data_IF_399072997586
#
_entry.id   IF_399072997586
#
_cell.length_a   1.000
_cell.length_b   1.000
_cell.length_c   1.000
_cell.angle_alpha   90.00
_cell.angle_beta   90.00
_cell.angle_gamma   90.00
#
_symmetry.space_group_name_H-M   'P 1'
#
loop_
_entity.id
_entity.type
_entity.pdbx_description
1 polymer ?
#
# COMPACT_ATOMS: atom_id res chain seq x y z
N UNK A 1 -9.37 17.69 8.85
CA UNK A 1 -9.28 15.93 8.98
C UNK A 1 -10.25 15.07 7.83
N UNK A 2 -9.38 14.83 6.90
CA UNK A 2 -9.03 13.95 5.75
C UNK A 2 -9.04 11.95 6.28
N UNK A 3 -10.31 11.87 5.83
CA UNK A 3 -10.68 10.07 6.31
C UNK A 3 -10.73 9.88 7.52
N UNK A 4 -9.96 8.64 8.40
CA UNK A 4 -10.47 8.94 9.02
C UNK A 4 -8.76 8.19 10.59
N UNK A 5 -7.28 8.94 9.18
CA UNK A 5 -6.40 8.67 10.50
C UNK A 5 -6.22 9.78 11.14
N UNK A 6 -6.78 10.69 11.77
CA UNK A 6 -6.75 12.02 12.91
C UNK A 6 -5.69 12.57 12.40
N UNK A 7 -5.11 12.68 11.21
CA UNK A 7 -4.25 14.00 10.89
C UNK A 7 -5.18 15.14 9.86
N UNK A 8 -4.50 16.40 10.85
CA UNK A 8 -4.45 17.92 9.79
C UNK A 8 -4.12 17.82 8.15
N UNK A 9 -4.58 16.98 7.39
CA UNK A 9 -4.03 17.34 6.12
C UNK A 9 -4.52 18.38 5.58
N UNK A 10 -3.70 19.38 4.68
CA UNK A 10 -4.25 19.99 3.99
C UNK A 10 -3.19 20.36 2.26
N UNK A 11 -3.81 20.67 1.17
CA UNK A 11 -3.12 21.02 0.65
C UNK A 11 -1.60 22.19 0.68
N UNK A 12 -0.58 21.88 0.83
CA UNK A 12 0.52 22.38 1.33
C UNK A 12 1.00 23.38 -0.56
N UNK A 13 1.09 24.92 -0.33
CA UNK A 13 2.07 25.71 -1.17
C UNK A 13 2.99 25.46 -2.07
N UNK A 14 3.13 25.70 -3.20
CA UNK A 14 3.77 25.47 -4.16
C UNK A 14 5.24 25.98 -3.35
N UNK A 15 5.76 25.51 -3.56
CA UNK A 15 7.64 26.63 -3.68
C UNK A 15 7.85 26.57 -4.67
N UNK A 16 8.30 28.32 -4.46
CA UNK A 16 8.82 29.30 -5.10
C UNK A 16 9.87 28.80 -6.12
N UNK A 17 10.50 28.53 -7.44
CA UNK A 17 11.82 28.53 -7.64
C UNK A 17 12.81 29.52 -7.38
N UNK A 18 12.32 30.98 -6.95
CA UNK A 18 13.51 31.44 -6.52
C UNK A 18 13.57 31.89 -4.63
N UNK A 19 14.04 30.37 -4.48
CA UNK A 19 14.38 30.24 -2.97
C UNK A 19 14.07 31.22 -1.86
N UNK A 20 12.65 31.79 -1.84
CA UNK A 20 12.29 32.98 -0.64
C UNK A 20 11.68 32.00 -0.10
N UNK A 21 12.18 31.57 1.06
CA UNK A 21 11.73 31.37 2.67
C UNK A 21 10.55 31.41 2.92
N UNK A 22 9.39 30.75 1.90
CA UNK A 22 7.74 30.96 2.66
C UNK A 22 7.99 30.14 3.51
N UNK A 23 6.88 30.63 4.69
CA UNK A 23 6.79 29.72 6.04
C UNK A 23 6.86 28.30 5.95
N UNK A 24 7.66 27.84 6.97
CA UNK A 24 7.39 26.24 7.01
C UNK A 24 6.41 26.21 6.96
N UNK A 25 6.61 25.21 5.68
CA UNK A 25 5.44 24.13 5.37
C UNK A 25 5.73 22.83 6.15
N UNK A 26 4.35 22.81 6.66
CA UNK A 26 4.89 21.50 7.43
C UNK A 26 5.09 20.06 6.77
N UNK A 27 5.13 18.81 7.40
CA UNK A 27 5.62 17.39 6.72
C UNK A 27 4.94 17.31 5.65
N UNK A 28 5.41 17.12 4.52
CA UNK A 28 4.79 16.53 3.15
C UNK A 28 4.93 15.29 3.29
N UNK A 29 3.52 14.53 3.19
CA UNK A 29 2.64 13.54 3.23
C UNK A 29 3.24 12.90 1.75
N UNK A 30 2.04 13.57 1.17
CA UNK A 30 1.83 13.09 -0.25
C UNK A 30 2.02 14.15 -1.34
N UNK A 31 2.75 13.68 -2.78
CA UNK A 31 2.85 14.49 -3.52
C UNK A 31 2.62 13.76 -4.99
N UNK A 32 2.09 14.70 -5.27
CA UNK A 32 1.70 13.83 -7.21
C UNK A 32 1.97 14.84 -8.54
N UNK A 33 2.97 15.70 -8.01
CA UNK A 33 3.48 16.04 -9.22
C UNK A 33 4.42 17.40 -8.61
N UNK A 34 4.92 18.63 -9.31
CA UNK A 34 5.17 19.86 -8.66
C UNK A 34 3.95 20.78 -7.94
N UNK A 35 2.43 20.19 -8.16
CA UNK A 35 1.34 21.38 -8.36
C UNK A 35 0.88 20.53 -7.06
N UNK A 36 0.68 19.10 -6.77
CA UNK A 36 -0.14 18.89 -5.75
C UNK A 36 0.81 18.13 -4.44
N UNK A 37 0.58 18.77 -3.37
CA UNK A 37 1.35 18.21 -2.67
C UNK A 37 0.54 18.30 -1.03
N UNK A 38 0.29 17.30 -0.54
CA UNK A 38 -0.96 17.30 0.76
C UNK A 38 0.06 16.70 1.74
N UNK A 39 0.58 17.68 3.20
CA UNK A 39 0.91 17.29 4.23
C UNK A 39 0.28 18.13 5.02
N UNK A 40 0.57 17.77 6.78
CA UNK A 40 0.30 17.96 8.14
C UNK A 40 0.32 19.40 7.93
N UNK A 41 -0.63 20.61 8.61
CA UNK A 41 -0.44 21.89 8.25
C UNK A 41 -1.26 22.08 9.41
N UNK A 42 -0.80 22.72 10.16
CA UNK A 42 -1.72 23.68 11.39
C UNK A 42 -2.68 24.94 10.05
N UNK A 43 -3.74 25.02 10.39
CA UNK A 43 -4.28 25.58 10.14
C UNK A 43 -4.42 27.66 9.54
N UNK A 44 -3.99 27.53 8.32
CA UNK A 44 -3.13 28.37 7.87
C UNK A 44 -3.11 28.98 6.45
N UNK A 45 -4.24 29.92 6.20
CA UNK A 45 -4.19 30.39 4.95
C UNK A 45 -5.08 29.64 3.79
N UNK A 46 -5.61 30.65 2.83
CA UNK A 46 -6.42 29.80 1.73
C UNK A 46 -5.06 29.65 0.57
N UNK A 47 -5.02 28.56 -0.03
CA UNK A 47 -3.85 28.49 -1.15
C UNK A 47 -4.80 29.29 -2.31
N UNK A 48 -3.94 29.53 -3.04
CA UNK A 48 -4.23 29.93 -4.64
C UNK A 48 -4.99 28.88 -4.84
N UNK A 49 -6.07 28.86 -5.79
CA UNK A 49 -6.96 28.06 -6.80
C UNK A 49 -6.12 27.44 -7.38
N UNK A 50 -5.73 26.08 -7.44
CA UNK A 50 -5.08 25.32 -8.33
C UNK A 50 -5.72 25.41 -9.89
N UNK A 51 -4.83 25.26 -10.98
CA UNK A 51 -5.28 25.23 -12.07
C UNK A 51 -5.58 24.29 -12.51
N UNK A 52 -6.42 23.46 -12.40
CA UNK A 52 -7.16 22.00 -12.34
C UNK A 52 -6.68 21.13 -13.70
N UNK A 53 -6.74 22.29 -14.60
CA UNK A 53 -6.85 22.02 -16.46
C UNK A 53 -5.22 21.79 -16.75
N UNK A 54 -4.44 22.65 -15.69
CA UNK A 54 -2.71 21.66 -16.08
C UNK A 54 -2.21 20.95 -15.23
N UNK A 55 -3.03 20.59 -14.50
CA UNK A 55 -2.74 19.57 -13.65
C UNK A 55 -2.53 17.91 -14.42
N UNK A 56 -1.08 17.18 -14.33
CA UNK A 56 -0.93 16.11 -14.81
C UNK A 56 -2.12 15.00 -14.32
N UNK A 57 -2.17 13.94 -15.04
CA UNK A 57 -2.96 12.72 -14.67
C UNK A 57 -2.86 12.48 -12.90
N UNK A 58 -1.86 12.57 -13.03
CA UNK A 58 -0.72 12.08 -11.45
C UNK A 58 -1.50 12.80 -10.36
N UNK A 59 -2.02 14.43 -10.52
CA UNK A 59 -1.93 15.31 -9.58
C UNK A 59 -3.42 15.52 -9.79
N UNK A 60 -4.19 15.47 -10.31
CA UNK A 60 -5.66 15.32 -10.90
C UNK A 60 -5.75 14.06 -9.46
N UNK A 61 -5.21 12.58 -10.15
CA UNK A 61 -6.07 11.83 -9.02
C UNK A 61 -5.86 12.07 -7.98
N UNK A 62 -4.79 12.65 -7.24
CA UNK A 62 -3.92 12.79 -6.19
C UNK A 62 -4.76 13.78 -5.89
N UNK A 63 -5.26 15.11 -6.03
CA UNK A 63 -6.51 15.97 -5.43
C UNK A 63 -7.55 15.44 -5.36
N UNK A 64 -8.04 14.00 -6.64
CA UNK A 64 -9.35 14.52 -6.14
C UNK A 64 -9.59 13.08 -5.18
N UNK A 65 -8.47 12.52 -4.82
CA UNK A 65 -8.42 11.81 -3.39
C UNK A 65 -8.35 12.56 -2.71
N UNK A 66 -7.65 13.44 -2.33
CA UNK A 66 -7.83 13.93 -1.14
C UNK A 66 -9.29 14.91 -0.65
N UNK A 67 -9.75 15.25 -2.02
CA UNK A 67 -11.09 15.92 -2.00
C UNK A 67 -12.49 14.97 -1.55
N UNK A 68 -12.22 13.50 -1.60
CA UNK A 68 -12.96 12.73 -1.66
C UNK A 68 -13.30 12.41 -0.08
N UNK A 69 -11.14 12.09 0.35
CA UNK A 69 -11.56 11.79 1.73
C UNK A 69 -11.51 12.93 2.61
N UNK A 70 -12.31 14.59 2.02
CA UNK A 70 -12.32 15.46 2.82
C UNK A 70 -14.29 15.49 2.68
N UNK A 71 -14.56 14.52 2.05
CA UNK A 71 -16.19 15.23 1.88
C UNK A 71 -16.80 14.13 3.23
N UNK A 72 -17.86 14.93 3.31
CA UNK A 72 -18.49 14.07 4.24
C UNK A 72 -19.18 12.65 4.10
N UNK A 73 -19.61 12.04 2.88
CA UNK A 73 -20.00 10.89 2.74
C UNK A 73 -18.84 9.86 2.89
N UNK A 74 -17.44 10.17 2.41
CA UNK A 74 -16.47 9.51 2.86
C UNK A 74 -16.25 8.98 4.47
N UNK A 75 -16.38 10.34 4.81
CA UNK A 75 -16.12 10.18 6.69
C UNK A 75 -16.70 9.42 6.93
N UNK A 76 -18.53 9.39 6.37
CA UNK A 76 -19.41 8.71 7.17
C UNK A 76 -19.02 7.37 6.91
N UNK A 77 -18.73 7.03 5.86
CA UNK A 77 -18.71 5.38 5.54
C UNK A 77 -16.76 5.14 6.37
N UNK A 78 -16.37 5.79 6.64
CA UNK A 78 -14.87 5.54 7.28
C UNK A 78 -15.68 5.06 8.72
N UNK A 79 -16.10 6.01 9.04
CA UNK A 79 -17.00 5.94 10.76
C UNK A 79 -17.96 5.09 10.82
N UNK A 80 -18.68 4.36 10.02
CA UNK A 80 -19.60 2.94 9.62
C UNK A 80 -18.48 2.06 8.68
N UNK A 81 -17.61 1.82 9.35
CA UNK A 81 -16.95 1.09 8.04
C UNK A 81 -17.22 -0.29 8.47
N UNK A 82 -17.72 -1.79 7.87
CA UNK A 82 -17.66 -2.98 8.08
C UNK A 82 -17.07 -3.39 8.73
N UNK A 83 -17.62 -4.44 9.70
CA UNK A 83 -16.25 -5.21 10.51
C UNK A 83 -15.28 -4.64 11.11
N UNK A 84 -15.63 -3.18 11.21
CA UNK A 84 -14.66 -2.20 12.37
C UNK A 84 -14.13 -2.58 13.21
N UNK A 85 -15.13 -3.55 14.24
CA UNK A 85 -14.87 -3.84 15.75
C UNK A 85 -14.30 -5.71 15.68
N UNK A 86 -14.38 -6.05 13.98
CA UNK A 86 -13.99 -7.72 13.93
C UNK A 86 -12.88 -7.84 13.92
N UNK A 87 -12.41 -8.43 14.69
CA UNK A 87 -10.56 -8.96 14.62
C UNK A 87 -10.68 -9.79 12.75
N UNK A 88 -9.53 -8.83 12.05
CA UNK A 88 -9.23 -9.94 10.79
C UNK A 88 -9.16 -11.45 11.21
N UNK A 89 -9.41 -12.46 10.56
CA UNK A 89 -9.50 -13.85 10.37
C UNK A 89 -10.32 -14.07 11.46
N UNK A 90 -11.32 -13.47 12.17
CA UNK A 90 -11.86 -13.73 13.65
C UNK A 90 -13.23 -15.09 12.32
N UNK A 91 -12.96 -16.28 13.10
CA UNK A 91 -14.08 -17.72 12.18
C UNK A 91 -15.86 -17.17 12.21
N UNK A 92 -16.15 -16.08 12.88
CA UNK A 92 -17.70 -16.17 13.47
C UNK A 92 -18.15 -15.04 12.48
N UNK A 93 -17.73 -14.46 11.52
CA UNK A 93 -18.64 -13.41 10.58
C UNK A 93 -18.11 -12.43 9.56
N UNK A 94 -17.23 -13.39 8.56
CA UNK A 94 -17.04 -12.60 7.40
C UNK A 94 -17.04 -13.54 6.19
N UNK A 95 -17.68 -12.73 5.08
CA UNK A 95 -17.52 -12.87 3.87
C UNK A 95 -16.61 -13.83 3.74
N UNK A 96 -16.47 -15.13 2.86
CA UNK A 96 -15.07 -15.58 2.23
C UNK A 96 -15.72 -15.89 0.64
N UNK A 97 -14.73 -14.03 -0.11
CA UNK A 97 -14.95 -14.48 -1.50
C UNK A 97 -13.25 -15.90 -2.14
N UNK A 98 -12.56 -16.18 -1.20
CA UNK A 98 -11.38 -16.52 -2.06
C UNK A 98 -11.21 -17.51 -0.94
N UNK A 99 -10.31 -18.38 -1.27
CA UNK A 99 -10.68 -20.01 -0.41
C UNK A 99 -9.93 -20.40 -0.11
N UNK A 100 -8.87 -19.70 0.94
CA UNK A 100 -7.63 -20.35 1.52
C UNK A 100 -7.88 -19.59 3.05
N UNK A 101 -8.41 -19.91 4.12
CA UNK A 101 -8.01 -19.65 5.21
C UNK A 101 -6.73 -20.18 5.81
N UNK A 102 -6.04 -20.57 5.07
CA UNK A 102 -4.50 -20.97 5.27
C UNK A 102 -3.58 -20.42 4.54
N UNK A 103 -3.87 -19.31 3.56
CA UNK A 103 -2.54 -18.41 2.67
C UNK A 103 -2.48 -17.31 3.70
N UNK A 104 -3.29 -16.72 4.41
CA UNK A 104 -3.01 -15.98 5.71
C UNK A 104 -1.85 -16.37 6.61
N UNK A 105 -1.01 -17.47 6.61
CA UNK A 105 0.24 -18.39 7.15
C UNK A 105 1.25 -17.82 6.54
N UNK A 106 1.39 -17.75 5.39
CA UNK A 106 2.81 -17.17 4.55
C UNK A 106 2.30 -16.21 3.69
N UNK A 107 2.81 -15.17 3.80
CA UNK A 107 2.88 -14.26 2.57
C UNK A 107 3.50 -14.42 1.26
N UNK A 108 3.22 -13.93 0.20
CA UNK A 108 3.23 -14.46 -1.30
C UNK A 108 4.50 -14.79 -1.64
N UNK A 109 5.37 -15.88 -1.66
CA UNK A 109 6.79 -16.45 -1.76
C UNK A 109 7.05 -15.50 -3.02
N UNK A 110 8.05 -14.81 -2.96
CA UNK A 110 9.17 -13.95 -3.66
C UNK A 110 9.32 -15.63 -4.84
N UNK A 111 8.80 -15.39 -6.07
CA UNK A 111 9.26 -16.50 -7.19
C UNK A 111 10.78 -16.18 -7.26
N UNK A 112 11.49 -16.75 -7.24
CA UNK A 112 12.67 -16.45 -7.47
C UNK A 112 13.10 -16.52 -9.35
N UNK A 113 13.75 -15.87 -9.67
CA UNK A 113 13.95 -15.99 -10.98
C UNK A 113 15.06 -17.27 -11.32
N UNK A 114 15.24 -17.87 -12.50
CA UNK A 114 16.10 -19.01 -12.43
C UNK A 114 17.20 -18.64 -13.16
N UNK A 115 16.90 -17.57 -13.70
CA UNK A 115 18.58 -16.49 -14.25
C UNK A 115 18.91 -15.78 -13.42
N UNK A 116 18.51 -15.33 -12.07
CA UNK A 116 19.01 -14.35 -11.25
C UNK A 116 20.24 -15.10 -10.06
N UNK A 117 21.40 -14.61 -10.48
CA UNK A 117 22.63 -15.40 -9.29
C UNK A 117 22.00 -14.93 -8.09
N UNK A 118 22.49 -15.61 -7.40
CA UNK A 118 21.80 -15.62 -5.59
C UNK A 118 22.26 -14.30 -5.25
N UNK A 119 21.22 -13.65 -5.40
CA UNK A 119 21.25 -11.93 -4.45
C UNK A 119 21.49 -12.38 -2.92
N UNK A 120 23.11 -11.65 -2.01
CA UNK A 120 22.74 -11.63 -0.89
C UNK A 120 21.06 -11.15 -0.46
N UNK A 121 20.64 -11.38 0.76
CA UNK A 121 19.64 -10.94 1.39
C UNK A 121 19.32 -9.56 1.23
N UNK A 122 18.07 -9.49 0.26
CA UNK A 122 17.86 -7.88 -0.48
C UNK A 122 18.13 -7.18 1.59
N UNK A 123 18.79 -6.07 0.83
CA UNK A 123 19.11 -4.57 1.66
C UNK A 123 17.60 -4.39 2.29
N UNK A 124 17.20 -4.67 3.37
CA UNK A 124 16.69 -4.20 3.80
C UNK A 124 16.12 -2.45 3.87
N UNK A 125 15.00 -2.17 3.62
CA UNK A 125 14.34 -0.90 3.03
C UNK A 125 13.71 -0.01 4.37
N UNK A 126 14.38 1.31 4.29
CA UNK A 126 13.69 1.68 5.24
C UNK A 126 12.31 2.83 4.67
N UNK A 127 11.22 2.91 5.21
CA UNK A 127 10.41 3.90 5.19
C UNK A 127 10.47 5.31 5.57
N UNK A 128 11.68 5.84 5.13
CA UNK A 128 12.04 7.26 5.59
C UNK A 128 12.63 8.05 3.98
N UNK A 129 12.44 9.21 4.15
CA UNK A 129 12.84 10.29 2.62
C UNK A 129 11.30 9.92 1.54
N UNK A 130 11.61 10.37 0.31
CA UNK A 130 10.92 10.25 -0.56
C UNK A 130 10.79 8.74 -0.82
N UNK A 131 9.75 8.22 -0.58
CA UNK A 131 9.05 6.62 -0.92
C UNK A 131 8.30 6.47 -2.24
N UNK A 132 8.59 6.12 -3.63
CA UNK A 132 8.11 6.22 -4.99
C UNK A 132 7.03 4.94 -4.57
N UNK A 133 5.83 5.09 -4.86
CA UNK A 133 4.65 4.17 -4.87
C UNK A 133 4.39 4.04 -6.83
N UNK A 134 4.54 3.09 -7.19
CA UNK A 134 3.74 3.07 -8.53
C UNK A 134 2.39 2.40 -7.90
N UNK A 135 1.40 3.04 -8.67
CA UNK A 135 -0.09 2.48 -8.25
C UNK A 135 -0.61 1.58 -9.92
N UNK A 136 -0.44 0.26 -10.31
CA UNK A 136 -1.59 0.14 -11.08
C UNK A 136 -2.50 -0.45 -11.21
N UNK A 137 -3.66 0.25 -11.29
CA UNK A 137 -4.84 -0.40 -11.44
C UNK A 137 -5.85 -1.01 -12.16
N UNK A 138 -5.42 -2.51 -12.23
CA UNK A 138 -5.63 -3.19 -13.79
C UNK A 138 -7.43 -3.14 -13.92
N UNK A 139 -7.58 -2.56 -15.12
CA UNK A 139 -9.52 -2.80 -15.43
C UNK A 139 -9.27 -3.85 -16.82
N UNK A 140 -10.01 -4.80 -16.42
CA UNK A 140 -10.09 -5.79 -17.44
C UNK A 140 -11.59 -5.91 -17.83
N UNK A 141 -12.00 -6.68 -18.70
CA UNK A 141 -13.74 -6.61 -19.38
C UNK A 141 -15.05 -7.02 -18.35
N UNK A 142 -15.98 -6.49 -18.98
CA UNK A 142 -16.90 -7.05 -18.44
C UNK A 142 -17.19 -6.51 -16.54
N UNK A 143 -17.37 -7.95 -16.23
CA UNK A 143 -17.57 -7.44 -14.49
C UNK A 143 -16.12 -7.15 -14.00
N UNK A 144 -14.82 -7.43 -14.76
CA UNK A 144 -13.76 -6.87 -14.19
C UNK A 144 -13.46 -5.35 -14.46
N UNK A 145 -13.91 -4.52 -14.96
CA UNK A 145 -13.77 -3.65 -15.74
C UNK A 145 -13.59 -2.41 -14.36
N UNK A 146 -12.52 -1.59 -14.02
CA UNK A 146 -12.63 -0.61 -13.08
C UNK A 146 -13.12 0.60 -13.88
N UNK A 147 -14.37 1.16 -12.54
CA UNK A 147 -14.56 2.35 -12.81
C UNK A 147 -13.91 4.06 -12.23
N UNK A 148 -14.14 4.99 -12.83
CA UNK A 148 -13.80 5.75 -12.56
C UNK A 148 -13.32 6.08 -11.33
N UNK A 149 -15.04 5.42 -10.36
CA UNK A 149 -15.23 6.27 -9.30
C UNK A 149 -14.21 4.88 -7.75
N UNK A 150 -14.24 3.98 -9.05
CA UNK A 150 -13.72 2.84 -8.07
C UNK A 150 -11.57 3.61 -7.78
N UNK A 151 -11.61 3.64 -9.25
CA UNK A 151 -9.83 4.03 -9.24
C UNK A 151 -9.98 5.36 -8.78
N UNK A 152 -10.89 6.22 -8.34
CA UNK A 152 -10.37 7.66 -7.30
C UNK A 152 -10.41 7.13 -6.12
N UNK A 153 -11.09 5.98 -5.21
CA UNK A 153 -11.63 5.75 -4.61
C UNK A 153 -10.45 4.41 -4.02
N UNK A 154 -9.98 3.97 -4.40
CA UNK A 154 -8.29 3.11 -4.45
C UNK A 154 -7.57 3.89 -4.21
N UNK A 155 -7.35 4.87 -5.13
CA UNK A 155 -5.90 6.36 -4.93
C UNK A 155 -6.45 6.98 -3.49
N UNK A 156 -7.84 6.96 -2.97
CA UNK A 156 -8.56 7.98 -1.83
C UNK A 156 -7.69 7.22 -0.77
N UNK A 157 -7.59 5.61 -0.50
CA UNK A 157 -7.59 4.43 0.63
C UNK A 157 -6.26 4.55 0.43
N UNK A 158 -5.47 4.38 -0.85
CA UNK A 158 -4.13 4.20 -0.74
C UNK A 158 -3.75 5.74 0.55
N UNK A 159 -3.94 6.72 -0.52
CA UNK A 159 -3.76 7.58 0.26
C UNK A 159 -3.85 8.06 1.86
N UNK A 160 -5.14 7.94 2.70
CA UNK A 160 -5.33 7.11 3.58
C UNK A 160 -4.20 6.39 4.77
N UNK A 161 -4.12 4.87 3.98
CA UNK A 161 -3.63 4.04 4.74
C UNK A 161 -1.39 4.72 4.71
N UNK A 162 -1.21 5.54 3.60
CA UNK A 162 0.07 5.82 3.45
C UNK A 162 0.45 7.23 4.80
N UNK A 163 -0.65 8.08 4.91
CA UNK A 163 -1.13 9.27 5.70
C UNK A 163 -1.05 8.37 6.67
N UNK A 164 -1.58 8.04 7.21
CA UNK A 164 -0.96 7.00 8.75
C UNK A 164 -0.18 6.24 9.13
N UNK A 165 1.09 6.08 7.84
CA UNK A 165 2.16 5.25 8.43
C UNK A 165 3.04 6.48 8.57
N UNK A 166 2.84 7.63 7.29
CA UNK A 166 3.85 8.62 7.25
C UNK A 166 3.98 9.88 8.18
N UNK A 167 2.49 9.73 9.14
CA UNK A 167 2.29 10.53 10.68
C UNK A 167 2.96 9.89 11.29
N UNK A 168 3.04 8.56 11.29
CA UNK A 168 3.31 7.59 12.50
C UNK A 168 5.22 7.77 12.92
N UNK A 169 5.88 8.45 11.93
CA UNK A 169 7.60 8.46 11.35
C UNK A 169 8.02 9.33 12.66
N UNK A 170 8.08 9.05 13.70
CA UNK A 170 8.94 9.94 14.31
C UNK A 170 9.44 10.85 14.04
N UNK A 171 10.36 10.95 13.15
CA UNK A 171 11.41 12.08 12.45
C UNK A 171 10.43 12.70 11.71
N UNK A 172 9.20 12.78 11.09
CA UNK A 172 8.29 13.25 10.05
C UNK A 172 8.97 13.45 8.57
N UNK A 173 9.87 12.70 8.15
CA UNK A 173 10.56 12.14 7.43
C UNK A 173 10.08 11.85 5.86
N UNK A 174 8.91 11.29 6.13
CA UNK A 174 8.23 10.07 4.85
C UNK A 174 7.67 11.38 4.23
N UNK A 175 8.33 10.84 2.90
CA UNK A 175 7.37 11.77 2.27
C UNK A 175 6.74 10.37 0.59
N UNK A 176 5.50 10.35 0.66
CA UNK A 176 5.21 9.73 -0.87
C UNK A 176 4.89 10.36 -2.19
N UNK A 177 5.32 9.57 -2.83
CA UNK A 177 5.37 10.49 -4.37
C UNK A 177 5.07 9.29 -5.50
N UNK A 178 4.15 9.32 -5.87
CA UNK A 178 3.34 8.19 -7.06
C UNK A 178 3.71 8.55 -8.63
N UNK A 179 3.96 7.29 -8.90
CA UNK A 179 3.23 7.05 -10.23
C UNK A 179 2.28 6.25 -10.34
N UNK A 180 1.19 6.33 -10.86
CA UNK A 180 -0.50 6.07 -11.23
C UNK A 180 -0.54 5.72 -12.42
N UNK A 181 -1.12 4.10 -12.86
CA UNK A 181 -0.86 3.54 -14.11
C UNK A 181 -2.58 3.26 -14.13
N UNK A 182 -3.61 3.23 -14.77
CA UNK A 182 -4.46 2.49 -14.86
C UNK A 182 -4.28 1.29 -16.17
N UNK A 183 -4.23 0.17 -16.27
CA UNK A 183 -3.73 -0.68 -17.36
C UNK A 183 -5.08 -0.79 -17.89
N UNK A 184 -5.40 -1.18 -19.12
CA UNK A 184 -7.08 -1.73 -19.21
C UNK A 184 -6.06 -2.66 -20.87
N UNK A 185 -7.02 -3.80 -20.24
CA UNK A 185 -6.46 -5.32 -20.71
C UNK A 185 -7.91 -6.23 -21.21
N UNK A 186 -7.57 -6.82 -22.28
CA UNK A 186 -8.74 -7.58 -22.50
C UNK A 186 -8.22 -9.33 -22.42
N UNK A 187 -8.13 -9.48 -21.01
CA UNK A 187 -7.39 -10.87 -20.63
C UNK A 187 -8.98 -11.63 -19.74
N UNK A 188 -9.73 -12.89 -20.12
CA UNK A 188 -10.62 -13.07 -18.93
C UNK A 188 -10.08 -13.38 -17.51
N UNK A 189 -10.83 -13.51 -16.67
CA UNK A 189 -10.57 -14.07 -15.22
C UNK A 189 -9.89 -15.79 -15.38
N UNK A 190 -8.93 -15.61 -14.42
CA UNK A 190 -9.13 -17.09 -14.24
C UNK A 190 -9.94 -18.02 -13.53
N UNK A 191 -10.49 -18.93 -13.95
CA UNK A 191 -11.80 -19.08 -13.22
C UNK A 191 -11.62 -20.48 -12.55
N UNK A 192 -11.13 -21.58 -13.49
CA UNK A 192 -10.29 -22.79 -13.74
C UNK A 192 -9.87 -22.88 -11.87
N UNK A 193 -10.12 -24.52 -11.78
CA UNK A 193 -9.36 -25.11 -10.78
C UNK A 193 -7.89 -25.17 -10.58
N UNK A 194 -6.78 -24.48 -9.89
CA UNK A 194 -5.53 -24.84 -10.50
C UNK A 194 -5.48 -26.67 -10.55
N UNK A 195 -4.26 -27.18 -11.43
CA UNK A 195 -3.82 -28.74 -11.26
C UNK A 195 -4.03 -29.17 -9.65
N UNK A 196 -4.19 -30.27 -9.41
CA UNK A 196 -3.69 -31.06 -8.59
C UNK A 196 -2.88 -31.49 -8.32
N UNK A 197 -2.45 -31.17 -6.90
CA UNK A 197 -1.13 -30.80 -6.22
C UNK A 197 -0.22 -29.54 -6.27
N UNK A 198 -0.95 -28.70 -7.24
CA UNK A 198 0.00 -27.16 -7.23
C UNK A 198 0.33 -27.02 -5.42
N UNK A 199 1.51 -26.64 -5.41
CA UNK A 199 2.19 -25.77 -4.21
C UNK A 199 1.36 -24.41 -3.83
N UNK A 200 1.53 -24.28 -2.84
CA UNK A 200 1.16 -22.54 -2.65
C UNK A 200 1.22 -21.53 -3.17
N UNK A 201 2.74 -21.96 -3.48
CA UNK A 201 3.44 -20.49 -4.19
C UNK A 201 3.17 -20.62 -5.46
N UNK A 202 2.49 -22.16 -6.42
CA UNK A 202 2.38 -21.82 -7.44
C UNK A 202 1.03 -21.15 -7.86
N UNK A 203 -0.08 -21.19 -7.00
CA UNK A 203 -1.55 -20.92 -6.59
C UNK A 203 -1.32 -19.40 -7.07
N UNK A 204 -0.77 -18.25 -6.12
CA UNK A 204 -0.47 -16.98 -6.29
C UNK A 204 0.09 -16.79 -7.83
N UNK A 205 1.06 -17.40 -8.47
CA UNK A 205 1.34 -17.37 -9.60
C UNK A 205 -0.15 -17.70 -10.65
N UNK A 206 -0.79 -18.60 -10.55
CA UNK A 206 -1.38 -19.21 -11.39
C UNK A 206 -2.43 -18.33 -11.45
N UNK A 207 -3.18 -17.80 -10.57
CA UNK A 207 -4.13 -16.65 -10.78
C UNK A 207 -3.48 -15.10 -11.33
N UNK A 208 -2.61 -15.08 -10.58
CA UNK A 208 -1.80 -13.88 -10.70
C UNK A 208 -1.29 -13.21 -12.81
N UNK A 209 -0.70 -14.36 -12.65
CA UNK A 209 0.01 -14.25 -13.93
C UNK A 209 -0.45 -13.56 -15.42
N UNK A 210 -1.50 -14.30 -15.75
CA UNK A 210 -1.98 -13.75 -17.15
C UNK A 210 -2.50 -12.43 -16.95
N UNK A 211 -3.12 -11.25 -16.15
CA UNK A 211 -3.77 -10.54 -15.91
C UNK A 211 -2.40 -9.64 -15.49
N UNK A 212 -1.62 -9.95 -14.90
CA UNK A 212 -0.42 -8.88 -14.33
C UNK A 212 0.37 -9.10 -15.37
N UNK A 213 0.68 -10.01 -16.37
CA UNK A 213 1.94 -9.34 -17.28
C UNK A 213 1.15 -8.95 -18.62
N UNK A 214 -0.24 -8.53 -18.71
CA UNK A 214 -1.15 -8.25 -19.59
C UNK A 214 -0.84 -6.40 -19.39
N UNK A 215 -1.26 -6.69 -18.11
CA UNK A 215 -0.98 -5.25 -17.23
C UNK A 215 -0.19 -4.51 -17.36
N UNK A 216 1.66 -5.30 -17.01
CA UNK A 216 2.93 -4.91 -17.32
C UNK A 216 2.74 -4.18 -18.79
N UNK A 217 2.76 -5.49 -19.84
CA UNK A 217 2.46 -5.22 -21.41
C UNK A 217 1.68 -3.65 -21.48
N UNK A 218 0.65 -3.37 -20.58
CA UNK A 218 -0.06 -2.42 -21.08
C UNK A 218 0.72 -1.06 -20.64
N UNK A 219 1.00 -0.85 -19.94
CA UNK A 219 2.16 0.24 -19.20
C UNK A 219 3.29 0.08 -19.95
N UNK A 220 3.69 -0.95 -20.68
CA UNK A 220 5.10 -0.99 -21.56
C UNK A 220 6.24 -1.42 -20.81
N UNK A 221 5.90 -2.67 -19.87
CA UNK A 221 7.17 -3.33 -19.35
C UNK A 221 6.59 -4.63 -19.56
N UNK A 222 8.35 -5.55 -19.61
CA UNK A 222 8.52 -6.62 -19.72
C UNK A 222 7.33 -7.52 -18.57
N UNK A 223 6.53 -8.48 -19.08
CA UNK A 223 5.95 -9.85 -17.96
C UNK A 223 6.62 -10.19 -17.25
N UNK A 224 6.16 -10.47 -15.90
CA UNK A 224 6.98 -11.52 -14.53
C UNK A 224 7.56 -10.52 -14.19
N UNK A 225 7.96 -10.82 -12.87
CA UNK A 225 8.91 -10.28 -12.05
C UNK A 225 10.11 -9.34 -12.50
N UNK A 226 10.15 -9.86 -13.56
CA UNK A 226 11.77 -8.84 -14.04
C UNK A 226 11.29 -7.37 -14.42
N UNK A 227 9.84 -7.27 -15.35
CA UNK A 227 8.86 -6.61 -15.39
C UNK A 227 8.82 -5.37 -14.50
N UNK A 228 8.32 -6.03 -13.33
CA UNK A 228 8.04 -5.40 -12.11
C UNK A 228 9.13 -4.53 -11.49
N UNK A 229 10.19 -5.43 -11.47
CA UNK A 229 11.42 -4.92 -11.07
C UNK A 229 11.76 -3.42 -11.73
N UNK A 230 11.72 -3.78 -13.44
CA UNK A 230 12.23 -2.83 -13.88
C UNK A 230 11.36 -1.45 -14.06
N UNK A 231 9.90 -1.33 -13.84
CA UNK A 231 8.74 -0.63 -13.16
C UNK A 231 9.54 0.16 -12.00
N UNK A 232 9.55 -0.33 -10.69
CA UNK A 232 10.33 0.10 -9.86
C UNK A 232 11.40 0.60 -9.69
N UNK A 233 12.76 0.27 -10.15
CA UNK A 233 13.84 1.07 -10.39
C UNK A 233 13.13 2.24 -11.00
N UNK A 234 12.80 2.01 -12.45
CA UNK A 234 12.04 3.52 -13.13
C UNK A 234 12.17 4.63 -12.67
N UNK A 235 10.64 4.14 -11.55
CA UNK A 235 9.47 5.45 -10.93
C UNK A 235 10.49 5.62 -10.10
N UNK A 236 11.81 4.62 -9.01
CA UNK A 236 12.50 5.05 -8.08
C UNK A 236 13.62 6.42 -8.64
N UNK A 237 14.33 6.38 -9.56
CA UNK A 237 14.84 7.20 -10.41
C UNK A 237 14.01 8.31 -11.24
N UNK A 238 13.23 8.46 -11.53
CA UNK A 238 12.34 9.12 -12.07
C UNK A 238 11.95 10.18 -10.82
N UNK A 239 11.21 9.93 -9.79
CA UNK A 239 10.87 10.66 -8.77
C UNK A 239 11.95 10.80 -7.58
N UNK A 240 13.39 10.49 -8.03
CA UNK A 240 14.11 10.72 -7.31
C UNK A 240 14.45 10.13 -5.63
N UNK A 241 13.67 9.26 -5.34
CA UNK A 241 13.21 8.05 -4.38
C UNK A 241 14.03 7.38 -3.73
N UNK A 242 14.17 7.53 -2.17
CA UNK A 242 15.49 6.50 -1.85
C UNK A 242 14.50 4.98 -1.59
N UNK A 243 13.28 4.76 -1.59
CA UNK A 243 12.62 3.58 -2.03
C UNK A 243 11.58 3.71 -2.84
N UNK A 244 11.33 2.21 -3.19
CA UNK A 244 10.45 2.37 -3.94
C UNK A 244 9.25 1.08 -3.96
N UNK A 245 8.25 1.09 -4.45
CA UNK A 245 7.76 -0.41 -4.85
C UNK A 245 6.33 -0.60 -5.42
N UNK A 246 5.65 -1.38 -5.71
CA UNK A 246 5.01 -1.13 -6.61
C UNK A 246 3.34 -2.00 -6.53
N UNK A 247 2.30 -1.53 -6.32
CA UNK A 247 0.88 -1.90 -5.83
C UNK A 247 0.07 -2.52 -6.99
N UNK A 248 -0.54 -3.32 -7.12
CA UNK A 248 -1.58 -3.50 -8.49
C UNK A 248 -2.89 -3.89 -7.16
N UNK A 249 -3.72 -3.27 -7.99
CA UNK A 249 -5.31 -3.47 -7.59
C UNK A 249 -6.37 -4.45 -8.74
N UNK A 250 -6.86 -4.58 -8.45
CA UNK A 250 -7.76 -5.39 -9.52
C UNK A 250 -9.29 -6.51 -8.84
N UNK A 251 -10.14 -6.30 -10.07
CA UNK A 251 -11.19 -7.34 -9.52
C UNK A 251 -10.94 -9.13 -10.14
N UNK A 252 -9.53 -9.37 -10.47
CA UNK A 252 -9.63 -10.35 -11.19
C UNK A 252 -9.55 -11.73 -9.45
N UNK A 253 -9.68 -12.63 -10.42
CA UNK A 253 -9.29 -13.77 -9.10
C UNK A 253 -8.02 -13.88 -8.39
N UNK A 254 -7.82 -14.05 -7.14
CA UNK A 254 -6.91 -13.91 -6.95
C UNK A 254 -6.75 -14.96 -5.96
N UNK A 255 -5.35 -15.86 -5.32
CA UNK A 255 -5.32 -16.99 -4.34
C UNK A 255 -5.96 -16.32 -3.11
N UNK A 256 -5.08 -15.22 -2.94
CA UNK A 256 -5.31 -14.42 -1.50
C UNK A 256 -5.65 -13.12 -1.68
N UNK A 257 -6.70 -12.31 -0.73
CA UNK A 257 -7.20 -11.03 -1.45
C UNK A 257 -6.15 -9.86 -1.50
N UNK A 258 -5.19 -9.63 -0.29
CA UNK A 258 -4.34 -9.37 -0.43
C UNK A 258 -3.16 -9.82 -0.01
N UNK A 259 -1.80 -9.01 -0.86
CA UNK A 259 -0.36 -9.89 -0.05
C UNK A 259 0.55 -9.24 -0.58
N UNK A 260 1.64 -8.72 -0.11
CA UNK A 260 3.06 -8.46 -0.54
C UNK A 260 3.99 -9.91 -1.24
N UNK A 261 4.42 -9.67 -1.97
CA UNK A 261 5.67 -10.44 -2.42
C UNK A 261 6.70 -9.37 -3.25
N UNK A 262 7.81 -9.91 -2.22
CA UNK A 262 8.86 -8.99 -2.18
C UNK A 262 8.91 -7.34 -2.37
N UNK A 263 9.03 -6.99 -3.55
CA UNK A 263 8.97 -5.61 -3.66
C UNK A 263 7.69 -5.07 -4.43
N UNK A 264 6.79 -5.78 -4.19
CA UNK A 264 5.19 -5.06 -4.64
C UNK A 264 4.14 -6.20 -3.69
N UNK A 265 2.96 -5.55 -4.02
CA UNK A 265 1.28 -5.89 -3.07
C UNK A 265 0.79 -5.96 -4.34
N UNK A 266 -0.22 -7.05 -4.24
CA UNK A 266 -1.09 -7.26 -5.35
C UNK A 266 -2.99 -6.76 -4.04
N UNK A 267 -3.16 -6.15 -4.61
CA UNK A 267 -5.15 -6.12 -3.73
C UNK A 267 -6.17 -6.44 -4.91
N UNK A 268 -6.87 -6.89 -4.25
CA UNK A 268 -8.44 -6.88 -5.08
C UNK A 268 -9.23 -5.94 -3.95
N UNK A 269 -9.90 -5.43 -5.08
CA UNK A 269 -10.99 -4.22 -4.98
C UNK A 269 -12.09 -4.83 -3.92
N UNK A 270 -12.62 -5.91 -3.85
CA UNK A 270 -13.76 -6.33 -2.70
C UNK A 270 -13.38 -6.44 -1.65
N UNK A 271 -12.25 -7.05 -1.07
CA UNK A 271 -11.38 -7.18 -0.12
C UNK A 271 -11.67 -8.61 0.41
N UNK A 272 -12.15 -9.61 -0.16
CA UNK A 272 -12.37 -10.76 0.20
C UNK A 272 -14.33 -10.61 1.30
N UNK A 273 -14.90 -9.70 0.56
CA UNK A 273 -16.28 -9.26 0.97
C UNK A 273 -16.06 -8.04 2.39
N UNK A 274 -15.18 -7.92 3.12
CA UNK A 274 -14.72 -6.60 4.09
C UNK A 274 -15.20 -5.54 3.09
N UNK A 275 -15.01 -5.35 2.10
CA UNK A 275 -15.38 -4.44 1.47
C UNK A 275 -14.12 -3.18 0.85
N UNK A 276 -14.37 -1.88 0.07
CA UNK A 276 -13.52 -1.30 -0.35
C UNK A 276 -13.19 -0.16 0.63
N UNK A 277 -14.00 -0.20 1.51
CA UNK A 277 -13.83 0.87 2.86
C UNK A 277 -12.81 0.27 4.03
N UNK A 278 -12.04 -1.09 3.53
CA UNK A 278 -10.85 -1.18 4.69
C UNK A 278 -9.73 -1.31 3.76
N UNK A 279 -9.91 -0.91 2.22
CA UNK A 279 -8.33 -1.47 2.01
C UNK A 279 -6.99 -0.23 2.36
N UNK A 280 -7.41 0.71 3.39
CA UNK A 280 -6.48 1.30 3.82
C UNK A 280 -5.53 1.36 4.63
N UNK A 281 -6.40 0.05 5.32
CA UNK A 281 -5.54 -0.64 6.75
C UNK A 281 -5.06 -1.31 5.79
N UNK A 282 -5.48 -2.32 5.28
CA UNK A 282 -4.60 -3.40 4.74
C UNK A 282 -3.33 -2.76 3.85
N UNK A 283 -3.69 -1.92 2.92
CA UNK A 283 -2.75 -1.47 2.23
C UNK A 283 -1.69 -0.81 3.17
N UNK A 284 -1.69 0.07 4.19
CA UNK A 284 -0.40 0.47 5.19
C UNK A 284 0.24 -0.88 5.87
N UNK A 285 -0.64 -2.13 6.27
CA UNK A 285 -0.32 -3.57 6.49
C UNK A 285 0.60 -4.56 5.90
N UNK A 286 -0.14 -4.06 4.48
CA UNK A 286 0.79 -4.49 3.57
C UNK A 286 2.01 -3.87 2.72
N UNK A 287 2.39 -2.66 2.95
CA UNK A 287 2.87 -1.47 2.80
C UNK A 287 4.71 -2.17 4.19
N UNK A 288 3.86 -1.88 5.03
CA UNK A 288 4.79 -2.52 5.76
C UNK A 288 5.83 -3.70 5.91
N UNK A 289 5.48 -5.09 5.03
CA UNK A 289 5.98 -6.12 4.57
C UNK A 289 7.01 -5.51 3.21
N UNK A 290 6.73 -4.80 2.85
CA UNK A 290 7.41 -4.09 2.06
C UNK A 290 8.76 -4.11 2.52
N UNK A 291 8.35 -3.17 4.04
CA UNK A 291 9.95 -2.61 4.82
C UNK A 291 10.61 -3.64 5.21
N UNK A 292 9.91 -4.64 5.32
CA UNK A 292 10.23 -5.99 6.11
C UNK A 292 9.36 -6.09 7.50
N UNK A 293 8.01 -5.50 8.06
CA UNK A 293 7.82 -5.68 9.29
C UNK A 293 7.23 -6.91 8.69
N UNK A 294 7.01 -7.97 9.80
CA UNK A 294 6.51 -8.91 9.56
C UNK A 294 5.07 -8.87 10.31
N UNK A 295 3.82 -10.04 9.83
CA UNK A 295 2.95 -10.39 10.75
C UNK A 295 3.35 -10.71 12.27
N UNK A 296 1.94 -10.07 12.90
CA UNK A 296 2.26 -10.28 14.57
C UNK A 296 1.34 -10.85 15.24
N UNK A 297 -0.52 -10.95 14.24
CA UNK A 297 -1.53 -11.78 14.67
C UNK A 297 -0.94 -13.84 14.58
N UNK A 298 -1.40 -14.49 15.58
CA UNK A 298 -1.23 -15.96 15.71
C UNK A 298 -1.25 -16.73 14.45
N UNK A 299 -2.39 -16.72 13.85
CA UNK A 299 -2.63 -17.06 12.70
C UNK A 299 -1.78 -17.11 11.40
N UNK A 300 -0.98 -16.02 11.45
CA UNK A 300 0.16 -16.43 10.52
C UNK A 300 1.37 -17.00 10.87
N UNK A 301 1.27 -17.64 12.30
CA UNK A 301 2.37 -18.48 12.51
C UNK A 301 3.75 -17.43 13.09
N UNK A 302 3.17 -16.15 13.52
CA UNK A 302 4.77 -15.54 13.83
C UNK A 302 4.86 -15.53 15.19
N UNK A 303 6.59 -15.23 15.28
CA UNK A 303 6.91 -15.92 16.52
C UNK A 303 7.98 -14.64 17.21
N UNK A 304 8.92 -14.88 18.36
CA UNK A 304 9.19 -13.98 18.78
C UNK A 304 10.58 -13.64 18.22
N UNK A 305 11.20 -14.25 18.06
CA UNK A 305 12.43 -14.42 17.11
C UNK A 305 12.50 -13.74 15.64
N UNK A 306 13.68 -14.20 14.97
CA UNK A 306 14.06 -13.73 13.93
C UNK A 306 14.80 -12.71 14.07
N UNK A 307 14.70 -11.47 12.59
CA UNK A 307 15.31 -10.56 12.24
C UNK A 307 15.19 -9.78 11.39
N UNK A 308 14.16 -8.72 11.59
CA UNK A 308 12.48 -7.76 10.52
C UNK A 308 13.81 -6.90 10.24
N UNK A 309 13.11 -6.38 9.37
CA UNK A 309 13.18 -4.99 8.86
C UNK A 309 14.75 -4.38 8.57
N UNK A 310 14.83 -3.07 8.50
CA UNK A 310 16.48 -2.30 8.52
C UNK A 310 16.71 -2.24 9.71
N UNK A 311 16.26 -2.15 10.81
CA UNK A 311 16.88 -2.41 12.21
C UNK A 311 17.09 -3.28 12.71
N UNK A 312 16.45 -4.92 11.94
CA UNK A 312 16.43 -6.35 12.42
C UNK A 312 16.24 -6.61 13.75
N UNK A 313 15.34 -6.32 14.53
CA UNK A 313 14.96 -6.40 15.56
C UNK A 313 13.32 -7.60 15.46
N UNK A 314 13.81 -8.43 16.74
CA UNK A 314 12.82 -9.34 16.32
C UNK A 314 11.02 -8.51 16.58
N UNK A 315 10.29 -10.11 16.56
CA UNK A 315 8.78 -9.32 16.73
C UNK A 315 8.64 -9.87 18.44
N UNK A 316 8.69 -9.01 18.86
CA UNK A 316 7.99 -9.12 20.31
C UNK A 316 6.97 -8.74 20.54
N UNK A 317 6.31 -8.30 19.58
CA UNK A 317 4.48 -7.80 19.53
C UNK A 317 3.56 -9.33 19.00
N UNK A 318 4.54 -10.43 18.50
CA UNK A 318 3.54 -11.64 17.99
C UNK A 318 2.89 -11.94 19.29
N UNK A 319 1.46 -12.14 18.56
CA UNK A 319 0.26 -12.74 19.53
C UNK A 319 0.35 -14.28 19.87
N UNK A 320 1.37 -15.18 19.48
CA UNK A 320 1.56 -16.56 19.75
C UNK A 320 2.64 -16.43 20.98
N UNK A 321 3.36 -15.30 21.32
CA UNK A 321 4.44 -15.36 22.35
C UNK A 321 4.66 -14.76 23.27
N UNK A 322 4.41 -13.06 22.71
CA UNK A 322 4.50 -12.15 23.63
C UNK A 322 3.86 -11.95 24.48
N UNK A 323 4.18 -11.93 25.92
CA UNK A 323 3.23 -11.69 27.28
C UNK A 323 2.16 -10.79 27.16
N UNK A 324 2.22 -9.94 26.58
CA UNK A 324 1.83 -8.16 26.32
C UNK A 324 1.94 -7.96 25.12
N UNK A 325 1.05 -9.13 23.89
CA UNK A 325 0.60 -8.26 22.43
C UNK A 325 -0.12 -7.59 22.52
N UNK A 326 -0.23 -6.14 22.11
CA UNK A 326 -0.97 -5.19 21.89
C UNK A 326 -1.63 -5.55 20.43
N UNK A 327 -2.68 -4.34 20.42
CA UNK A 327 -2.88 -3.96 18.78
C UNK A 327 -1.70 -2.79 18.23
N UNK A 328 -1.94 -3.37 16.90
CA UNK A 328 -1.01 -3.40 16.10
C UNK A 328 -1.62 -3.22 14.15
N UNK A 329 -0.99 -2.31 13.45
CA UNK A 329 -0.90 -2.34 11.86
C UNK A 329 -0.48 -3.60 11.52
N UNK A 330 0.18 -4.23 12.19
CA UNK A 330 0.97 -5.97 11.69
C UNK A 330 0.47 -6.82 12.33
N UNK A 331 -0.52 -6.36 13.10
CA UNK A 331 -1.28 -7.43 13.74
C UNK A 331 -2.55 -7.71 13.34
N UNK A 332 -3.78 -7.06 13.20
CA UNK A 332 -4.88 -7.60 12.72
C UNK A 332 -5.14 -6.18 11.94
N UNK A 333 -4.66 -5.26 11.17
CA UNK A 333 -5.34 -4.36 10.35
C UNK A 333 -5.54 -3.23 11.67
N UNK A 334 -5.02 -2.78 12.81
CA UNK A 334 -5.98 -2.09 13.59
C UNK A 334 -5.29 -0.29 13.56
N UNK A 335 -5.40 0.72 13.36
CA UNK A 335 -4.79 1.90 13.31
C UNK A 335 -4.08 2.23 14.81
N UNK A 336 -2.63 1.50 14.75
CA UNK A 336 -1.73 1.55 16.32
C UNK A 336 -0.83 0.70 15.55
N UNK A 337 0.20 1.00 16.75
CA UNK A 337 1.71 0.95 15.90
C UNK A 337 2.12 0.53 17.95
N UNK A 338 2.44 -0.92 17.69
CA UNK A 338 3.35 -1.25 19.07
C UNK A 338 4.50 -0.65 18.92
N UNK A 339 5.42 -1.01 19.62
CA UNK A 339 6.91 -0.65 19.65
C UNK A 339 7.85 -1.19 18.86
N UNK A 340 7.85 -2.20 18.34
CA UNK A 340 8.60 -2.94 17.51
C UNK A 340 8.70 -2.33 16.09
N UNK A 341 6.87 -2.30 15.77
CA UNK A 341 6.70 -1.67 14.38
C UNK A 341 7.52 -0.57 13.67
N UNK A 342 7.91 0.51 14.29
CA UNK A 342 8.51 1.62 13.83
C UNK A 342 9.93 1.04 13.32
N UNK A 343 10.62 0.26 14.63
CA UNK A 343 12.18 -0.56 13.86
C UNK A 343 12.01 -1.53 12.72
N UNK A 344 10.74 -1.93 12.63
CA UNK A 344 10.57 -2.92 10.92
C UNK A 344 10.74 -2.33 9.94
N UNK A 345 9.61 -1.04 10.41
CA UNK A 345 9.08 -0.28 9.17
C UNK A 345 10.84 0.67 8.75
N UNK A 346 11.68 1.01 9.83
CA UNK A 346 12.86 1.66 9.36
C UNK A 346 12.87 3.04 9.71
N UNK A 347 12.06 3.16 10.14
CA UNK A 347 11.76 4.62 10.28
C UNK A 347 13.23 6.10 10.88
N UNK A 348 13.32 6.53 10.40
CA UNK A 348 14.13 7.26 11.44
C UNK A 348 13.99 7.29 12.61
N UNK A 349 14.64 7.53 13.77
CA UNK A 349 14.05 7.83 15.31
C UNK A 349 14.79 9.07 15.29
N UNK A 350 13.96 9.88 16.51
CA UNK A 350 14.51 11.22 16.69
C UNK A 350 15.18 10.61 18.49
N UNK A 351 16.32 11.00 18.78
CA UNK A 351 17.28 10.94 19.96
C UNK A 351 17.67 9.48 19.94
N UNK A 352 18.15 9.01 19.20
CA UNK A 352 19.66 8.31 19.60
C UNK A 352 21.00 8.43 19.46
#
# INVERSE_FOLDING_TARGET
MAGDVALDETLLPLVSAHGSLMAASGPVLHEYGSSVRIGIGGGGRPLAALNEEALSDAEKSGLQAFRLRLSEPYRARKASRPYADVPWGSSTAVPQLHRDRQAVIRGAPVAQDPSAAPAGAPEAKRLAGRVAVGLVIVSGPGSLAMTDAQTRKIVAEVQNGLSYLGGQAPARDVTFVYDIQVAQIDVPDTQSAPPAGTKLDDLYEYYERPWRDAALAAIGQAPGGSGIRSYIRSIKAQKSAQAAYCAFFTHYTLHHFAYCSGSYLTMQYSNDGWGPENLDRIFAHETGHIFGAPDEYAESGCDCGGAWGFHRRPNLNCESCADNSVDCIMKRNTWAMCDETPYHLGYTMTGV
#
